data_IF_168504795037
#
_entry.id   IF_168504795037
#
_cell.length_a   1.000
_cell.length_b   1.000
_cell.length_c   1.000
_cell.angle_alpha   90.00
_cell.angle_beta   90.00
_cell.angle_gamma   90.00
#
_symmetry.space_group_name_H-M   'P 1'
#
loop_
_entity.id
_entity.type
_entity.pdbx_description
1 polymer ?
#
# COMPACT_ATOMS: atom_id res chain seq x y z
N UNK A 1 -4.68 16.90 -6.06
CA UNK A 1 -3.76 18.03 -6.60
C UNK A 1 -4.02 18.86 -7.74
N UNK A 2 -5.18 18.70 -7.55
CA UNK A 2 -5.99 19.31 -8.91
C UNK A 2 -6.40 21.14 -8.80
N UNK A 3 -6.04 21.52 -7.40
CA UNK A 3 -6.11 23.08 -6.92
C UNK A 3 -5.61 24.05 -6.41
N UNK A 4 -4.28 23.38 -5.73
CA UNK A 4 -2.83 24.04 -5.48
C UNK A 4 -1.77 23.73 -6.15
N UNK A 5 -0.50 24.09 -6.66
CA UNK A 5 0.14 23.52 -7.45
C UNK A 5 1.45 23.54 -6.10
N UNK A 6 1.16 23.65 -4.86
CA UNK A 6 2.47 23.04 -3.95
C UNK A 6 2.43 21.49 -3.78
N UNK A 7 1.65 20.98 -4.19
CA UNK A 7 1.52 19.65 -3.95
C UNK A 7 1.31 19.21 -5.47
N UNK A 8 1.80 18.18 -6.39
CA UNK A 8 1.77 17.92 -7.43
C UNK A 8 1.49 16.32 -7.80
N UNK A 9 0.57 15.56 -7.61
CA UNK A 9 0.18 14.04 -7.62
C UNK A 9 -0.51 13.53 -9.17
N UNK A 10 0.12 12.81 -9.55
CA UNK A 10 -0.36 12.74 -11.54
C UNK A 10 -1.72 11.87 -11.01
N UNK A 11 -2.35 11.83 -12.45
CA UNK A 11 -3.50 10.40 -12.21
C UNK A 11 -2.44 9.28 -11.85
N UNK A 12 -1.34 9.09 -12.26
CA UNK A 12 -0.44 7.68 -12.03
C UNK A 12 -0.49 7.61 -10.41
N UNK A 13 -0.46 8.46 -9.44
CA UNK A 13 -0.03 8.16 -8.37
C UNK A 13 -1.45 7.96 -7.58
N UNK A 14 -2.38 8.30 -8.04
CA UNK A 14 -4.11 7.67 -7.55
C UNK A 14 -4.00 6.18 -8.21
N UNK A 15 -3.76 6.07 -9.22
CA UNK A 15 -3.74 4.79 -9.73
C UNK A 15 -2.80 3.64 -9.14
N UNK A 16 -1.80 4.20 -8.49
CA UNK A 16 -0.95 3.31 -7.49
C UNK A 16 -0.92 3.49 -6.41
N UNK A 17 -1.73 4.33 -5.94
CA UNK A 17 -2.18 3.84 -4.53
C UNK A 17 -3.55 3.20 -4.40
N UNK A 18 -4.57 3.19 -5.52
CA UNK A 18 -5.40 2.19 -5.65
C UNK A 18 -5.52 1.20 -6.01
N UNK A 19 -4.36 0.87 -6.54
CA UNK A 19 -3.74 -0.66 -7.20
C UNK A 19 -3.28 -1.16 -5.86
N UNK A 20 -2.24 -0.63 -5.09
CA UNK A 20 -2.08 -1.27 -3.57
C UNK A 20 -2.61 -1.05 -2.78
N UNK A 21 -3.65 -0.15 -2.61
CA UNK A 21 -5.00 -1.23 -1.76
C UNK A 21 -6.16 -2.17 -2.11
N UNK A 22 -6.02 -2.28 -3.60
CA UNK A 22 -6.99 -3.44 -4.21
C UNK A 22 -5.94 -4.62 -4.02
N UNK A 23 -5.06 -4.36 -4.23
CA UNK A 23 -3.95 -6.00 -3.85
C UNK A 23 -3.93 -6.34 -2.46
N UNK A 24 -3.23 -5.23 -0.93
CA UNK A 24 -3.38 -5.16 -0.29
C UNK A 24 -4.51 -6.19 0.56
N UNK A 25 -5.60 -5.21 0.22
CA UNK A 25 -6.68 -5.36 1.03
C UNK A 25 -7.51 -6.85 0.61
N UNK A 26 -7.60 -6.73 -1.00
CA UNK A 26 -7.97 -8.08 -1.73
C UNK A 26 -6.89 -9.41 -1.17
N UNK A 27 -6.04 -9.51 -0.87
CA UNK A 27 -5.23 -10.51 -0.22
C UNK A 27 -5.62 -10.74 0.81
N UNK A 28 -5.60 -9.46 1.95
CA UNK A 28 -6.01 -10.02 3.10
C UNK A 28 -7.14 -10.72 3.31
N UNK A 29 -8.49 -10.08 2.55
CA UNK A 29 -10.01 -10.84 2.37
C UNK A 29 -9.77 -12.53 1.86
N UNK A 30 -8.64 -12.47 0.74
CA UNK A 30 -8.83 -13.92 0.32
C UNK A 30 -7.93 -15.33 1.24
N UNK A 31 -6.62 -14.07 1.90
CA UNK A 31 -6.24 -14.59 3.07
C UNK A 31 -6.54 -15.53 4.73
N UNK A 32 -7.42 -13.87 4.68
CA UNK A 32 -8.03 -14.11 5.88
C UNK A 32 -9.36 -15.41 6.16
N UNK A 33 -10.30 -15.31 4.95
CA UNK A 33 -11.62 -16.36 4.55
C UNK A 33 -10.98 -17.80 4.82
N UNK A 34 -9.20 -18.11 4.76
CA UNK A 34 -9.02 -19.05 5.16
C UNK A 34 -8.75 -19.54 6.59
N UNK A 35 -8.79 -18.96 7.34
CA UNK A 35 -8.31 -18.69 8.46
C UNK A 35 -9.49 -18.91 9.84
N UNK A 36 -8.82 -19.33 10.61
CA UNK A 36 -10.17 -19.80 11.76
C UNK A 36 -10.14 -18.91 13.02
N UNK A 37 -8.39 -18.73 13.57
CA UNK A 37 -8.31 -17.85 14.27
C UNK A 37 -7.95 -16.13 14.57
N UNK A 38 -8.90 -15.55 15.43
CA UNK A 38 -8.29 -14.23 15.63
C UNK A 38 -7.51 -13.67 15.12
N UNK A 39 -6.51 -14.04 16.13
CA UNK A 39 -5.14 -13.76 16.14
C UNK A 39 -4.62 -13.51 15.12
N UNK A 40 -4.60 -15.25 14.09
CA UNK A 40 -3.81 -15.19 12.92
C UNK A 40 -4.32 -14.25 12.06
N UNK A 41 -5.51 -13.75 12.13
CA UNK A 41 -6.25 -12.31 11.09
C UNK A 41 -5.73 -11.56 11.34
N UNK A 42 -5.32 -10.72 12.93
CA UNK A 42 -4.55 -9.91 13.19
C UNK A 42 -3.18 -10.08 13.05
N UNK A 43 -2.62 -11.09 12.75
CA UNK A 43 -0.98 -10.92 12.53
C UNK A 43 -0.96 -10.61 10.92
N UNK A 44 -1.74 -11.10 10.61
CA UNK A 44 -1.87 -11.24 8.64
C UNK A 44 -2.20 -9.19 8.55
N UNK A 45 -2.50 -9.28 9.35
CA UNK A 45 -3.49 -7.55 8.42
C UNK A 45 -2.03 -6.82 8.98
N UNK A 46 -1.96 -6.78 10.32
CA UNK A 46 -0.30 -5.93 10.69
C UNK A 46 0.34 -6.53 9.56
N UNK A 47 0.98 -7.59 9.03
CA UNK A 47 2.13 -8.07 7.93
C UNK A 47 1.42 -7.59 6.97
N UNK A 48 0.27 -7.86 6.53
CA UNK A 48 0.19 -6.35 5.19
C UNK A 48 -0.08 -4.98 4.87
N UNK A 49 -0.82 -4.38 6.13
CA UNK A 49 -0.47 -3.26 6.94
C UNK A 49 0.82 -2.53 6.62
N UNK A 50 1.76 -3.41 7.20
CA UNK A 50 3.39 -2.75 7.06
C UNK A 50 3.89 -3.18 5.62
N UNK A 51 3.54 -3.85 4.73
CA UNK A 51 4.07 -4.15 3.63
C UNK A 51 3.31 -3.57 2.89
N UNK A 52 1.70 -2.81 2.98
CA UNK A 52 1.52 -1.40 2.46
C UNK A 52 2.05 -0.71 2.66
N UNK A 53 2.51 0.19 3.92
CA UNK A 53 3.18 1.32 3.99
C UNK A 53 4.80 1.14 3.67
N UNK A 54 5.39 -0.12 3.58
CA UNK A 54 6.86 0.59 3.12
C UNK A 54 6.58 0.45 1.55
N UNK A 55 5.77 -0.25 1.22
CA UNK A 55 6.04 -0.09 -0.25
C UNK A 55 5.24 1.67 -1.12
N UNK A 56 4.42 2.25 0.26
CA UNK A 56 4.03 3.34 0.15
C UNK A 56 5.10 4.52 0.24
N UNK A 57 5.91 4.14 1.11
CA UNK A 57 6.82 5.11 1.80
C UNK A 57 7.76 4.75 0.64
N UNK A 58 8.16 3.64 -0.35
CA UNK A 58 9.18 3.90 -1.14
C UNK A 58 8.31 4.31 -2.69
N UNK A 59 7.35 3.96 -2.70
CA UNK A 59 6.53 4.50 -3.96
C UNK A 59 6.72 6.67 -3.83
N UNK A 60 6.36 7.00 -2.47
CA UNK A 60 6.00 8.35 -2.42
C UNK A 60 7.87 8.92 -2.02
N UNK A 61 8.59 8.59 -1.29
CA UNK A 61 9.88 9.06 -0.64
C UNK A 61 10.97 8.52 -0.84
N UNK A 62 10.81 6.93 -1.66
CA UNK A 62 12.14 6.05 -1.92
C UNK A 62 12.73 6.06 -0.70
N UNK A 63 12.37 5.68 0.21
CA UNK A 63 13.15 5.21 2.08
C UNK A 63 14.21 4.58 1.13
N UNK A 64 14.25 3.51 1.09
CA UNK A 64 14.94 2.48 0.36
C UNK A 64 16.06 2.62 -0.56
N UNK A 65 16.38 3.68 -1.53
CA UNK A 65 16.59 3.75 -2.48
C UNK A 65 16.50 2.86 -3.42
N UNK A 66 15.39 2.21 -3.67
CA UNK A 66 15.48 1.11 -4.72
C UNK A 66 15.07 1.50 -6.35
N UNK A 67 15.66 0.73 -7.56
CA UNK A 67 14.96 1.53 -8.53
C UNK A 67 13.41 2.04 -8.71
N UNK A 68 12.48 1.27 -7.78
CA UNK A 68 10.98 1.67 -7.87
C UNK A 68 10.82 2.72 -7.12
N UNK A 69 11.83 3.52 -6.04
CA UNK A 69 11.76 5.07 -6.02
C UNK A 69 10.90 5.56 -6.32
N UNK A 70 9.85 6.69 -5.88
CA UNK A 70 9.27 7.78 -6.71
C UNK A 70 10.62 8.96 -6.36
N UNK A 71 10.61 9.40 -7.77
CA UNK A 71 11.59 10.33 -7.85
C UNK A 71 10.63 11.74 -8.10
#
# INVERSE_FOLDING_TARGET
MQFTDEVRWDWFDFLAAGMLLVVSGGSYVLLANRMDNRVQKAVLAIALGIGLLAVWMELAVGVFGTPFAGR
#
